data_IF_822989134504
#
_entry.id   IF_822989134504
#
_cell.length_a   1.000
_cell.length_b   1.000
_cell.length_c   1.000
_cell.angle_alpha   90.00
_cell.angle_beta   90.00
_cell.angle_gamma   90.00
#
_symmetry.space_group_name_H-M   'P 1'
#
loop_
_entity.id
_entity.type
_entity.pdbx_description
1 polymer ?
#
# COMPACT_ATOMS: atom_id res chain seq x y z
N UNK A 1 -7.43 -4.79 2.07
CA UNK A 1 -6.73 -6.00 1.45
C UNK A 1 -6.68 -6.34 0.16
N UNK A 2 -7.55 -6.57 -0.31
CA UNK A 2 -7.74 -6.83 -2.41
C UNK A 2 -7.31 -5.39 -3.20
N UNK A 3 -8.03 -4.44 -2.59
CA UNK A 3 -8.02 -3.43 -3.22
C UNK A 3 -6.50 -2.76 -3.14
N UNK A 4 -5.39 -3.10 -1.88
CA UNK A 4 -4.03 -2.06 -1.74
C UNK A 4 -3.23 -3.46 -2.93
N UNK A 5 -3.61 -4.48 -2.93
CA UNK A 5 -2.41 -5.43 -3.36
C UNK A 5 -2.80 -5.30 -5.30
N UNK A 6 -4.14 -5.13 -5.68
CA UNK A 6 -4.76 -5.36 -6.92
C UNK A 6 -4.10 -3.55 -7.10
N UNK A 7 -4.49 -2.77 -6.45
CA UNK A 7 -3.95 -1.68 -6.56
C UNK A 7 -2.36 -1.04 -6.97
N UNK A 8 -1.60 -1.71 -6.00
CA UNK A 8 0.12 -1.47 -6.13
C UNK A 8 0.35 -2.86 -7.45
N UNK A 9 -0.47 -3.99 -7.27
CA UNK A 9 0.10 -4.82 -8.76
C UNK A 9 0.00 -4.41 -9.99
N UNK A 10 -1.19 -3.40 -10.42
CA UNK A 10 -1.08 -3.04 -10.97
C UNK A 10 -0.53 -1.44 -11.60
N UNK A 11 0.09 -0.68 -10.20
CA UNK A 11 1.27 0.41 -10.27
C UNK A 11 2.34 -0.69 -10.86
N UNK A 12 2.65 -1.30 -10.24
CA UNK A 12 4.23 -2.51 -11.12
C UNK A 12 4.29 -2.74 -11.91
N UNK A 13 2.83 -2.76 -12.92
CA UNK A 13 2.72 -3.38 -14.23
C UNK A 13 3.07 -1.82 -15.13
N UNK A 14 2.40 -0.88 -14.73
CA UNK A 14 2.37 0.64 -15.28
C UNK A 14 3.87 1.20 -14.94
N UNK A 15 4.61 0.74 -13.92
CA UNK A 15 5.72 1.31 -13.76
C UNK A 15 6.96 0.81 -14.64
N UNK A 16 6.74 -0.84 -15.07
CA UNK A 16 7.32 -1.84 -15.77
C UNK A 16 7.25 -1.15 -17.17
N UNK A 17 5.95 -0.82 -17.87
CA UNK A 17 5.45 -0.49 -18.54
C UNK A 17 5.88 1.36 -19.33
N UNK A 18 5.95 1.80 -17.84
CA UNK A 18 7.05 2.69 -18.15
C UNK A 18 8.39 3.06 -18.57
N UNK A 19 9.11 2.35 -17.62
CA UNK A 19 10.78 1.53 -17.72
C UNK A 19 10.98 1.74 -18.75
N UNK A 20 9.99 0.49 -19.71
CA UNK A 20 10.22 0.25 -21.16
C UNK A 20 9.98 0.80 -22.24
N UNK A 21 9.14 1.93 -21.83
CA UNK A 21 8.69 3.37 -22.60
C UNK A 21 9.69 4.40 -22.38
N UNK A 22 10.08 4.63 -21.92
CA UNK A 22 11.42 5.64 -21.60
C UNK A 22 13.19 4.66 -22.29
N UNK A 23 12.98 3.41 -22.44
CA UNK A 23 14.06 2.80 -22.93
C UNK A 23 13.89 2.33 -24.39
N UNK A 24 12.48 3.47 -24.94
CA UNK A 24 12.40 2.79 -26.29
C UNK A 24 12.26 1.74 -26.76
N UNK A 25 11.87 0.61 -25.79
CA UNK A 25 11.56 -0.63 -26.11
C UNK A 25 10.03 -1.40 -25.89
N UNK A 26 10.18 -2.03 -26.92
CA UNK A 26 8.40 -2.93 -26.72
C UNK A 26 8.01 -3.27 -25.45
N UNK A 27 7.11 -2.55 -25.27
CA UNK A 27 5.99 -2.50 -23.78
C UNK A 27 5.86 -3.69 -23.69
N UNK A 28 5.60 -4.57 -24.19
CA UNK A 28 5.66 -6.22 -24.21
C UNK A 28 6.24 -7.00 -23.57
N UNK A 29 8.00 -6.35 -24.09
CA UNK A 29 8.76 -7.03 -23.82
C UNK A 29 9.01 -7.93 -22.37
N UNK A 30 9.80 -9.12 -22.58
CA UNK A 30 9.58 -9.88 -20.99
C UNK A 30 8.12 -9.75 -20.29
N UNK A 31 7.53 -10.59 -20.78
CA UNK A 31 6.45 -10.60 -19.92
C UNK A 31 6.84 -11.40 -18.37
N UNK A 32 7.81 -11.98 -17.86
CA UNK A 32 8.12 -12.20 -16.78
C UNK A 32 8.36 -11.09 -16.51
N UNK A 33 8.77 -10.25 -16.59
CA UNK A 33 9.48 -9.00 -16.04
C UNK A 33 8.22 -8.36 -15.52
N UNK A 34 7.17 -8.79 -16.51
CA UNK A 34 6.10 -7.96 -15.64
C UNK A 34 5.05 -8.43 -14.91
N UNK A 35 5.32 -9.71 -14.99
CA UNK A 35 4.53 -10.39 -13.77
C UNK A 35 5.37 -10.08 -12.35
N UNK A 36 6.79 -10.52 -12.26
CA UNK A 36 7.86 -9.59 -11.35
C UNK A 36 7.31 -8.76 -10.56
N UNK A 37 7.34 -7.46 -11.51
CA UNK A 37 7.01 -6.04 -11.14
C UNK A 37 5.07 -6.53 -10.34
N UNK A 38 4.52 -7.04 -10.98
CA UNK A 38 3.36 -7.09 -10.54
C UNK A 38 3.40 -7.56 -8.58
N UNK A 39 3.98 -8.62 -9.32
CA UNK A 39 4.05 -9.53 -7.70
C UNK A 39 4.72 -8.49 -6.60
N UNK A 40 6.00 -7.94 -6.75
CA UNK A 40 6.79 -7.02 -5.72
C UNK A 40 5.98 -6.01 -5.84
N UNK A 41 5.22 -5.21 -6.80
CA UNK A 41 4.35 -4.36 -6.11
C UNK A 41 3.29 -4.55 -5.33
N UNK A 42 2.45 -5.56 -5.58
CA UNK A 42 1.17 -6.42 -5.15
C UNK A 42 1.66 -6.91 -3.40
N UNK A 43 2.94 -7.17 -3.74
CA UNK A 43 3.49 -7.42 -2.19
C UNK A 43 3.93 -6.64 -1.17
N UNK A 44 4.40 -5.62 -1.45
CA UNK A 44 4.61 -4.27 -1.25
C UNK A 44 2.84 -3.57 -0.75
N UNK A 45 1.88 -3.96 -1.77
CA UNK A 45 0.80 -3.24 -1.52
C UNK A 45 -0.44 -4.32 0.07
N UNK A 46 0.09 -5.36 0.06
CA UNK A 46 -0.27 -6.31 1.13
C UNK A 46 0.41 -5.98 2.65
N UNK A 47 1.80 -5.25 2.28
CA UNK A 47 2.41 -4.59 3.80
C UNK A 47 2.21 -3.12 3.67
N UNK A 48 1.58 -2.44 2.97
CA UNK A 48 0.97 -1.17 3.39
C UNK A 48 -0.69 -1.57 3.95
N UNK A 49 -1.25 -2.19 3.70
CA UNK A 49 -2.27 -2.95 4.45
C UNK A 49 -2.38 -3.02 5.68
N UNK A 50 -1.12 -3.71 5.77
CA UNK A 50 -0.75 -4.48 7.25
C UNK A 50 -0.22 -3.37 8.14
N UNK A 51 0.76 -2.38 7.57
CA UNK A 51 0.92 -1.30 8.28
C UNK A 51 -0.25 -0.67 8.61
N UNK A 52 -1.24 0.06 7.46
CA UNK A 52 -2.41 0.64 7.94
C UNK A 52 -3.35 0.14 9.39
N UNK A 53 -3.38 -0.99 9.07
CA UNK A 53 -4.17 -1.94 10.15
C UNK A 53 -3.60 -1.43 11.96
N UNK A 54 -2.40 -1.88 11.90
CA UNK A 54 -1.59 -1.62 12.86
C UNK A 54 -1.51 -0.16 13.85
N UNK A 55 -1.18 0.91 12.13
CA UNK A 55 -1.21 2.34 12.74
C UNK A 55 -2.89 2.50 13.29
N UNK A 56 -4.16 2.07 12.70
CA UNK A 56 -5.25 2.57 13.29
C UNK A 56 -5.46 1.97 14.55
N UNK A 57 -4.45 0.91 15.29
CA UNK A 57 -4.83 0.42 16.77
C UNK A 57 -3.97 1.07 17.36
N UNK A 58 -2.80 1.78 16.98
CA UNK A 58 -1.91 2.38 17.56
C UNK A 58 -2.63 3.98 18.22
N UNK A 59 -3.14 4.47 17.12
CA UNK A 59 -4.09 5.54 16.83
C UNK A 59 -5.25 5.53 17.63
N UNK A 60 -6.15 4.67 17.81
CA UNK A 60 -7.08 4.34 18.96
C UNK A 60 -6.71 4.39 20.32
N UNK A 61 -5.12 3.32 20.74
CA UNK A 61 -4.79 3.32 21.88
C UNK A 61 -4.19 4.73 22.15
N UNK A 62 -3.60 5.49 21.31
CA UNK A 62 -3.19 6.83 21.98
C UNK A 62 -4.70 7.69 22.18
N UNK A 63 -5.27 7.85 21.54
CA UNK A 63 -6.49 8.42 21.77
C UNK A 63 -7.39 8.48 22.78
N UNK A 64 -7.53 7.02 23.30
CA UNK A 64 -8.28 6.75 24.61
C UNK A 64 -7.15 7.05 26.03
N UNK A 65 -5.48 6.98 26.03
CA UNK A 65 -4.77 7.58 26.79
C UNK A 65 -5.16 9.26 27.12
N UNK A 66 -5.72 9.91 25.90
CA UNK A 66 -5.60 11.04 26.06
C UNK A 66 -7.01 11.44 26.20
N UNK A 67 -7.93 10.84 26.08
CA UNK A 67 -9.02 11.07 26.58
C UNK A 67 -9.20 10.76 28.21
N UNK A 68 -8.66 9.78 28.77
CA UNK A 68 -8.38 9.30 30.54
C UNK A 68 -7.66 10.24 30.39
N UNK A 69 -6.33 10.95 30.51
CA UNK A 69 -6.00 11.95 30.48
C UNK A 69 -6.70 13.34 30.93
N UNK A 70 -7.46 14.13 29.84
CA UNK A 70 -8.10 15.05 29.70
C UNK A 70 -9.64 14.97 30.42
N UNK A 71 -9.68 13.87 31.03
CA UNK A 71 -11.14 13.25 31.94
C UNK A 71 -12.51 13.71 30.84
N UNK A 72 -12.38 13.60 28.85
CA UNK A 72 -13.48 12.88 27.93
C UNK A 72 -13.34 11.96 27.54
N UNK A 73 -14.46 11.78 27.29
CA UNK A 73 -14.46 10.30 26.33
C UNK A 73 -14.27 10.70 25.22
N UNK A 74 -13.35 9.12 24.31
CA UNK A 74 -12.91 9.13 23.13
C UNK A 74 -13.64 9.87 22.25
N UNK A 75 -14.85 9.87 21.84
CA UNK A 75 -15.93 10.74 21.32
C UNK A 75 -16.02 11.95 21.41
N UNK A 76 -15.71 12.58 21.74
CA UNK A 76 -15.27 13.90 22.02
C UNK A 76 -13.74 14.80 21.74
N UNK A 77 -13.30 13.71 20.96
CA UNK A 77 -11.63 14.33 21.11
C UNK A 77 -11.55 14.26 19.32
#
# INVERSE_FOLDING_TARGET
MWSSIVGFSLFGLAARMGQLGIQKRNLFDNIGGHALAMGVFGYAGYWAHRWDVRAGEILKEKRAQIAARRGVTVEEL
#
